data_IF_965664795866
#
_entry.id   IF_965664795866
#
_cell.length_a   1.000
_cell.length_b   1.000
_cell.length_c   1.000
_cell.angle_alpha   90.00
_cell.angle_beta   90.00
_cell.angle_gamma   90.00
#
_symmetry.space_group_name_H-M   'P 1'
#
loop_
_entity.id
_entity.type
_entity.pdbx_description
1 polymer ?
#
# COMPACT_ATOMS: atom_id res chain seq x y z
N UNK A 1 5.72 9.21 2.22
CA UNK A 1 6.37 9.16 3.67
C UNK A 1 6.07 7.48 4.01
N UNK A 2 7.42 7.13 3.86
CA UNK A 2 7.51 5.04 4.12
C UNK A 2 7.50 5.05 5.68
N UNK A 3 6.65 3.98 6.43
CA UNK A 3 6.90 3.52 7.51
C UNK A 3 7.10 2.21 7.17
N UNK A 4 8.26 1.40 8.35
CA UNK A 4 8.72 -0.16 8.32
C UNK A 4 8.45 -0.36 8.99
N UNK A 5 7.50 -1.96 8.95
CA UNK A 5 7.27 -3.00 9.83
C UNK A 5 8.08 -4.32 10.11
N UNK A 6 8.95 -4.92 10.67
CA UNK A 6 9.26 -6.07 10.29
C UNK A 6 9.21 -7.01 11.66
N UNK A 7 9.31 -8.18 11.40
CA UNK A 7 9.70 -9.32 12.69
C UNK A 7 10.98 -10.19 12.27
N UNK A 8 11.13 -11.31 12.79
CA UNK A 8 12.43 -12.07 13.08
C UNK A 8 12.95 -12.51 11.28
N UNK A 9 11.23 -12.46 10.58
CA UNK A 9 11.84 -12.92 9.20
C UNK A 9 12.15 -12.09 8.11
N UNK A 10 11.17 -10.96 8.29
CA UNK A 10 10.88 -9.98 7.20
C UNK A 10 10.83 -8.58 7.72
N UNK A 11 11.03 -7.41 6.53
CA UNK A 11 10.88 -6.49 7.11
C UNK A 11 10.04 -5.93 5.38
N UNK A 12 8.93 -5.17 6.26
CA UNK A 12 7.99 -4.61 5.23
C UNK A 12 8.23 -3.26 4.87
N UNK A 13 8.43 -2.80 4.57
CA UNK A 13 7.84 -1.08 4.25
C UNK A 13 7.14 -0.63 3.07
N UNK A 14 5.95 0.52 3.55
CA UNK A 14 4.88 1.09 3.13
C UNK A 14 5.00 2.21 2.61
N UNK A 15 4.59 2.82 1.51
CA UNK A 15 4.84 4.42 0.74
C UNK A 15 2.90 4.60 1.54
N UNK A 16 2.90 5.98 1.86
CA UNK A 16 1.84 6.28 2.64
C UNK A 16 0.93 6.39 1.28
N UNK A 17 1.58 7.23 0.00
CA UNK A 17 1.38 7.10 -1.16
C UNK A 17 0.38 6.24 -1.93
N UNK A 18 -1.02 5.79 -1.79
CA UNK A 18 -1.43 4.53 -2.33
C UNK A 18 -1.41 3.55 -1.54
N UNK A 19 -1.22 3.56 0.16
CA UNK A 19 -1.17 2.67 1.03
C UNK A 19 0.28 1.63 0.38
N UNK A 20 0.97 1.56 -0.79
CA UNK A 20 2.09 0.54 -1.55
C UNK A 20 2.71 0.15 -0.64
N UNK A 21 3.32 -1.11 -0.60
CA UNK A 21 4.47 -1.86 -0.18
C UNK A 21 5.48 -2.05 -1.46
N UNK A 22 6.34 -1.24 -1.14
CA UNK A 22 7.55 -0.80 -1.81
C UNK A 22 9.07 -1.44 -1.35
N UNK A 23 9.27 -2.29 -0.28
CA UNK A 23 10.46 -2.85 -0.21
C UNK A 23 9.32 -4.15 0.75
N UNK A 24 10.06 -5.35 0.82
CA UNK A 24 10.02 -6.75 1.22
C UNK A 24 11.32 -7.75 1.08
N UNK A 25 11.90 -7.42 2.18
CA UNK A 25 13.40 -7.76 2.25
C UNK A 25 13.33 -8.92 3.17
N UNK A 26 13.56 -10.16 2.59
CA UNK A 26 14.08 -11.62 3.56
C UNK A 26 15.24 -11.05 4.36
N UNK A 27 15.06 -11.15 5.87
CA UNK A 27 15.99 -10.88 6.46
C UNK A 27 17.24 -12.14 6.83
N UNK A 28 17.19 -13.06 6.24
CA UNK A 28 18.03 -13.94 6.74
C UNK A 28 19.40 -13.79 5.33
N UNK A 29 18.77 -13.80 4.22
CA UNK A 29 19.82 -13.45 3.01
C UNK A 29 19.55 -12.07 2.44
N UNK A 30 18.72 -11.22 3.14
CA UNK A 30 19.15 -9.39 2.91
C UNK A 30 18.59 -9.31 1.23
N UNK A 31 17.68 -10.42 0.59
CA UNK A 31 17.13 -10.26 -0.29
C UNK A 31 15.88 -9.59 -0.91
N UNK A 32 15.75 -8.05 -1.64
CA UNK A 32 14.84 -7.57 -1.93
C UNK A 32 13.91 -9.02 -2.70
N UNK A 33 12.25 -8.77 -2.06
CA UNK A 33 11.53 -9.79 -2.69
C UNK A 33 10.36 -8.73 -3.85
N UNK A 34 9.72 -7.68 -4.12
CA UNK A 34 9.76 -7.09 -4.74
C UNK A 34 10.38 -5.75 -5.54
N UNK A 35 9.82 -6.38 -6.92
CA UNK A 35 9.98 -5.20 -7.83
C UNK A 35 10.36 -3.85 -7.56
N UNK A 36 11.45 -3.63 -7.90
CA UNK A 36 12.38 -2.07 -7.34
C UNK A 36 12.06 -1.15 -8.24
N UNK A 37 10.60 -0.86 -8.52
CA UNK A 37 9.69 0.26 -9.06
C UNK A 37 10.48 0.73 -10.44
N UNK A 38 11.28 0.39 -11.11
CA UNK A 38 12.15 1.02 -12.05
C UNK A 38 11.00 2.06 -12.81
N UNK A 39 11.56 3.33 -13.27
CA UNK A 39 10.17 3.83 -13.67
C UNK A 39 10.72 3.87 -15.76
N UNK A 40 11.93 3.19 -16.05
CA UNK A 40 11.93 3.39 -17.15
C UNK A 40 11.09 1.63 -17.54
N UNK A 41 10.83 1.12 -16.34
CA UNK A 41 9.95 -0.27 -16.98
C UNK A 41 8.70 -0.19 -16.59
N UNK A 42 8.21 0.25 -15.23
CA UNK A 42 7.33 0.42 -14.59
C UNK A 42 7.41 0.98 -13.26
N UNK A 43 7.27 2.10 -12.76
CA UNK A 43 7.31 2.51 -11.70
C UNK A 43 6.27 1.98 -10.42
N UNK A 44 5.92 1.54 -10.41
CA UNK A 44 5.18 1.05 -9.22
C UNK A 44 5.73 -0.38 -8.74
N UNK A 45 5.28 -0.52 -7.38
CA UNK A 45 5.50 -1.97 -6.84
C UNK A 45 4.53 -3.01 -6.71
N UNK A 46 3.41 -2.32 -5.80
CA UNK A 46 2.39 -3.13 -5.29
C UNK A 46 0.95 -2.35 -5.07
N UNK A 47 0.61 -1.95 -5.97
CA UNK A 47 -0.39 -0.96 -5.97
C UNK A 47 -1.62 -1.81 -5.78
N UNK A 48 -2.59 -1.04 -4.91
CA UNK A 48 -3.94 -1.27 -4.14
C UNK A 48 -4.74 -0.85 -5.78
N UNK A 49 -5.47 -1.72 -5.87
CA UNK A 49 -6.56 -1.68 -7.20
C UNK A 49 -8.31 -1.42 -6.33
N UNK A 50 -8.21 -0.49 -5.96
CA UNK A 50 -9.72 -0.18 -5.70
C UNK A 50 -9.86 1.50 -6.03
N UNK A 51 -11.73 1.44 -6.03
CA UNK A 51 -12.67 0.50 -6.20
C UNK A 51 -12.98 -0.83 -7.00
N UNK A 52 -12.11 -0.63 -7.79
CA UNK A 52 -12.33 -2.08 -9.19
C UNK A 52 -10.52 -1.96 -9.85
N UNK A 53 -10.97 -3.17 -10.78
CA UNK A 53 -9.47 -3.29 -11.20
C UNK A 53 -9.86 -3.45 -12.83
N UNK A 54 -9.10 -2.95 -13.65
CA UNK A 54 -8.98 -2.63 -14.78
C UNK A 54 -9.63 -1.56 -14.99
N UNK A 55 -9.90 -0.93 -16.36
CA UNK A 55 -9.97 0.14 -17.03
C UNK A 55 -11.70 -0.02 -17.16
N UNK A 56 -12.49 0.97 -16.89
CA UNK A 56 -13.94 1.32 -16.57
C UNK A 56 -14.08 1.62 -18.24
N UNK A 57 -15.65 0.67 -18.90
CA UNK A 57 -15.93 1.21 -20.20
C UNK A 57 -15.99 2.49 -20.50
N UNK A 58 -15.91 3.50 -20.90
CA UNK A 58 -15.67 4.69 -21.54
C UNK A 58 -15.24 5.78 -20.62
N UNK A 59 -14.55 5.35 -19.61
CA UNK A 59 -13.85 5.98 -18.46
C UNK A 59 -15.34 6.10 -17.28
N UNK A 60 -16.18 5.86 -16.86
CA UNK A 60 -17.42 5.92 -16.03
C UNK A 60 -17.76 4.54 -15.98
N UNK A 61 -18.31 5.31 -14.46
CA UNK A 61 -18.70 3.95 -13.59
C UNK A 61 -20.14 5.19 -12.67
N UNK A 62 -21.26 3.99 -13.28
CA UNK A 62 -22.90 4.67 -12.71
C UNK A 62 -22.96 3.68 -11.29
N UNK A 63 -23.36 4.51 -10.05
CA UNK A 63 -23.49 4.15 -9.18
C UNK A 63 -24.86 4.89 -8.45
N UNK A 64 -25.74 4.19 -7.97
CA UNK A 64 -27.04 4.90 -7.33
C UNK A 64 -27.84 6.31 -8.20
N UNK A 65 -27.69 5.59 -9.39
CA UNK A 65 -27.89 6.63 -10.93
C UNK A 65 -27.36 8.13 -10.90
N UNK A 66 -25.72 7.75 -10.68
CA UNK A 66 -25.26 8.63 -10.57
C UNK A 66 -23.71 8.31 -11.40
N UNK A 67 -23.68 9.38 -12.30
CA UNK A 67 -22.10 9.05 -12.97
C UNK A 67 -20.83 9.49 -12.38
N UNK A 68 -19.71 8.83 -12.53
CA UNK A 68 -18.67 8.96 -12.09
C UNK A 68 -17.45 8.42 -12.70
N UNK A 69 -16.63 9.77 -12.92
CA UNK A 69 -15.31 9.37 -13.91
C UNK A 69 -14.97 8.20 -13.30
N UNK A 70 -14.06 7.46 -13.62
CA UNK A 70 -12.83 7.01 -12.85
C UNK A 70 -11.74 6.15 -13.87
N UNK A 71 -10.28 6.88 -13.68
CA UNK A 71 -8.94 5.91 -13.97
C UNK A 71 -8.64 4.63 -14.37
N UNK A 72 -8.02 4.07 -14.82
CA UNK A 72 -7.45 2.37 -14.65
C UNK A 72 -7.34 2.09 -13.05
N UNK A 73 -8.05 1.14 -12.68
CA UNK A 73 -7.95 0.40 -11.45
C UNK A 73 -7.97 1.25 -10.08
N UNK A 74 -9.02 2.33 -10.26
CA UNK A 74 -9.49 2.98 -9.35
C UNK A 74 -8.95 4.45 -8.71
N UNK A 75 -8.90 4.68 -7.75
CA UNK A 75 -8.22 5.87 -6.93
C UNK A 75 -6.97 5.51 -6.19
N UNK A 76 -7.53 4.31 -5.25
CA UNK A 76 -6.62 4.03 -3.43
C UNK A 76 -5.06 4.32 -4.04
N UNK A 77 -4.36 3.73 -5.61
CA UNK A 77 -3.25 4.32 -5.53
C UNK A 77 -2.78 5.14 -5.57
N UNK A 78 -3.46 6.26 -5.78
CA UNK A 78 -2.76 7.53 -6.30
C UNK A 78 -3.36 8.62 -5.11
N UNK A 79 -3.83 7.87 -4.06
CA UNK A 79 -4.24 9.28 -3.04
C UNK A 79 -3.24 8.59 -1.57
N UNK A 80 -3.00 9.79 -0.60
CA UNK A 80 -2.44 9.72 0.41
C UNK A 80 -3.22 9.04 1.24
N UNK A 81 -2.84 7.75 2.36
CA UNK A 81 -3.13 7.12 3.18
C UNK A 81 -2.45 7.86 4.84
N UNK A 82 -2.84 7.81 5.76
CA UNK A 82 -2.70 7.87 7.14
C UNK A 82 -2.65 6.89 7.57
N UNK A 83 -1.28 6.35 8.25
CA UNK A 83 -1.21 5.34 9.32
C UNK A 83 -1.86 5.44 10.60
N UNK A 84 -2.29 4.46 10.98
CA UNK A 84 -2.47 3.85 12.76
C UNK A 84 -2.39 2.82 12.87
N UNK A 85 -2.13 2.32 14.37
CA UNK A 85 -2.18 1.35 14.67
C UNK A 85 -2.75 1.23 16.06
N UNK A 86 -3.48 0.26 16.11
CA UNK A 86 -4.45 -0.10 17.44
C UNK A 86 -3.66 -0.44 18.36
N UNK A 87 -3.25 -0.08 19.20
CA UNK A 87 -2.88 0.04 20.49
C UNK A 87 -2.95 -0.99 21.56
N UNK A 88 -4.31 -1.37 21.55
CA UNK A 88 -5.19 -2.18 21.87
C UNK A 88 -5.19 -3.61 22.19
N UNK A 89 -4.78 -4.24 20.89
CA UNK A 89 -4.38 -5.28 20.29
C UNK A 89 -2.74 -5.67 20.23
N UNK A 90 -2.79 -7.24 20.52
CA UNK A 90 -1.72 -7.39 20.84
C UNK A 90 -1.15 -7.73 19.09
N UNK A 91 0.07 -7.25 18.53
CA UNK A 91 1.06 -6.95 17.61
C UNK A 91 0.81 -8.43 16.85
N UNK A 92 -0.27 -8.79 15.78
CA UNK A 92 -0.10 -10.24 15.19
C UNK A 92 1.14 -10.72 14.60
N UNK A 93 2.13 -10.21 15.49
CA UNK A 93 3.71 -10.72 14.83
C UNK A 93 4.90 -9.53 14.03
N UNK A 94 4.46 -8.29 13.87
CA UNK A 94 5.03 -7.02 13.21
C UNK A 94 5.14 -6.48 14.49
N UNK A 95 6.57 -6.22 14.48
CA UNK A 95 6.70 -5.54 15.90
C UNK A 95 7.47 -3.99 15.32
N UNK A 96 5.87 -3.44 14.68
CA UNK A 96 6.09 -2.10 14.88
C UNK A 96 6.51 -1.15 15.92
N UNK A 97 7.68 -0.49 15.99
CA UNK A 97 8.04 0.73 17.13
C UNK A 97 7.20 1.21 17.79
N UNK A 98 6.55 0.49 18.77
CA UNK A 98 5.44 1.21 19.83
C UNK A 98 6.15 2.41 20.36
N UNK A 99 5.00 3.46 19.92
CA UNK A 99 5.49 4.89 20.39
C UNK A 99 5.93 5.65 19.02
N UNK A 100 5.82 6.01 18.09
CA UNK A 100 5.39 6.12 16.55
C UNK A 100 4.22 6.66 16.67
N UNK A 101 3.84 8.45 17.01
CA UNK A 101 2.20 8.87 16.20
C UNK A 101 2.18 8.47 14.76
N UNK A 102 2.54 8.35 13.73
CA UNK A 102 2.56 7.63 12.40
C UNK A 102 1.89 6.87 12.65
N UNK A 103 0.08 6.60 12.34
CA UNK A 103 -0.31 5.64 12.26
C UNK A 103 -1.11 5.74 11.31
N UNK A 104 -1.37 4.06 10.94
CA UNK A 104 -2.56 3.73 9.49
C UNK A 104 -3.82 2.97 9.71
N UNK A 105 -5.00 3.53 9.34
CA UNK A 105 -6.21 2.76 8.47
C UNK A 105 -5.62 2.06 7.34
N UNK A 106 -5.52 1.41 7.58
CA UNK A 106 -6.23 0.16 5.97
C UNK A 106 -7.85 -0.38 6.35
#
# INVERSE_FOLDING_TARGET
MQYTIENEYLRLTVDTHGAEAVSVVNKATGAEMLWCGDPAVWGRHAPILFPYTGKLTGGKMIAKGKEYAGGQHGFARDVEHTWWQDRDKPDPGFAGKRGDPRQVAL
#
